data_IF_661979910870
#
_entry.id   IF_661979910870
#
_cell.length_a   1.000
_cell.length_b   1.000
_cell.length_c   1.000
_cell.angle_alpha   90.00
_cell.angle_beta   90.00
_cell.angle_gamma   90.00
#
_symmetry.space_group_name_H-M   'P 1'
#
loop_
_entity.id
_entity.type
_entity.pdbx_description
1 polymer ?
#
# COMPACT_ATOMS: atom_id res chain seq x y z
N UNK A 1 0.82 -7.67 -11.04
CA UNK A 1 1.57 -6.08 -10.91
C UNK A 1 0.52 -5.12 -11.03
N UNK A 2 0.37 -5.05 -9.43
CA UNK A 2 -1.07 -3.88 -9.07
C UNK A 2 -0.72 -3.23 -8.01
N UNK A 3 -1.05 -1.70 -8.17
CA UNK A 3 -0.16 -0.73 -7.11
C UNK A 3 -1.58 0.47 -6.91
N UNK A 4 -1.12 0.67 -5.71
CA UNK A 4 -1.92 1.60 -4.83
C UNK A 4 -1.08 2.60 -3.95
N UNK A 5 -1.16 3.69 -4.06
CA UNK A 5 -0.59 4.86 -3.42
C UNK A 5 -1.68 5.81 -2.04
N UNK A 6 -1.33 5.95 -0.91
CA UNK A 6 -2.48 6.29 -0.05
C UNK A 6 -2.34 7.57 -0.43
N UNK A 7 -3.24 8.29 -0.23
CA UNK A 7 -4.06 9.73 -0.15
C UNK A 7 -3.84 10.61 0.93
N UNK A 8 -3.28 11.22 1.63
CA UNK A 8 -3.39 11.39 2.82
C UNK A 8 -4.33 12.95 3.00
N UNK A 9 -5.18 13.27 1.69
CA UNK A 9 -6.35 14.33 1.77
C UNK A 9 -7.70 13.38 1.83
N UNK A 10 -7.83 12.28 1.38
CA UNK A 10 -8.89 11.55 1.14
C UNK A 10 -9.02 10.34 2.32
N UNK A 11 -7.56 9.77 3.12
CA UNK A 11 -6.91 9.34 3.50
C UNK A 11 -7.72 7.83 3.07
N UNK A 12 -7.16 7.50 1.80
CA UNK A 12 -7.66 6.25 1.13
C UNK A 12 -6.81 5.90 0.24
N UNK A 13 -6.65 4.30 -0.14
CA UNK A 13 -5.62 3.79 -1.16
C UNK A 13 -6.20 3.79 -2.33
N UNK A 14 -5.58 4.67 -3.33
CA UNK A 14 -5.90 5.05 -4.96
C UNK A 14 -4.99 4.29 -6.18
N UNK A 15 -5.91 3.71 -6.97
CA UNK A 15 -4.62 2.83 -7.89
C UNK A 15 -3.81 3.76 -8.51
N UNK A 16 -2.66 3.23 -8.56
CA UNK A 16 -1.96 4.06 -9.12
C UNK A 16 -0.63 3.63 -10.35
N UNK A 17 0.17 4.30 -10.82
CA UNK A 17 1.00 3.59 -11.90
C UNK A 17 2.36 3.49 -10.95
N UNK A 18 3.33 2.35 -11.54
CA UNK A 18 4.59 2.06 -10.68
C UNK A 18 5.30 3.60 -10.44
N UNK A 19 5.52 4.61 -11.45
CA UNK A 19 5.98 5.47 -11.28
C UNK A 19 5.41 6.55 -9.97
N UNK A 20 4.31 6.20 -9.17
CA UNK A 20 3.42 7.17 -8.44
C UNK A 20 4.11 6.38 -7.05
N UNK A 21 4.75 5.58 -6.99
CA UNK A 21 5.68 4.91 -5.81
C UNK A 21 7.05 5.76 -5.30
N UNK A 22 7.18 6.60 -5.91
CA UNK A 22 8.05 7.26 -5.45
C UNK A 22 7.84 8.59 -4.98
N UNK A 23 7.08 8.62 -4.93
CA UNK A 23 6.35 9.99 -4.98
C UNK A 23 5.23 9.92 -3.25
N UNK A 24 5.00 8.44 -3.64
CA UNK A 24 3.83 8.28 -2.02
C UNK A 24 4.62 8.21 -0.69
N UNK A 25 4.32 8.49 0.39
CA UNK A 25 5.02 8.20 1.66
C UNK A 25 4.63 6.63 2.26
N UNK A 26 3.31 6.12 2.00
CA UNK A 26 2.98 5.16 1.90
C UNK A 26 2.48 4.35 0.60
N UNK A 27 2.54 2.96 -0.06
CA UNK A 27 1.83 2.90 -1.10
C UNK A 27 1.91 0.90 -1.21
N UNK A 28 1.13 0.27 -1.64
CA UNK A 28 0.44 -0.90 -1.79
C UNK A 28 0.83 -1.49 -2.86
N UNK A 29 1.73 -2.45 -2.65
CA UNK A 29 2.17 -3.39 -4.27
C UNK A 29 1.76 -4.78 -4.30
N UNK A 30 0.62 -5.36 -4.80
CA UNK A 30 0.82 -6.79 -5.46
C UNK A 30 1.36 -7.36 -6.52
N UNK A 31 2.17 -8.27 -6.68
CA UNK A 31 2.59 -8.59 -7.47
C UNK A 31 2.27 -9.99 -8.05
N UNK A 32 0.77 -10.45 -7.70
CA UNK A 32 0.40 -11.48 -8.17
C UNK A 32 1.10 -12.64 -7.39
N UNK A 33 1.91 -13.23 -6.83
CA UNK A 33 2.08 -13.94 -5.95
C UNK A 33 2.27 -13.42 -4.02
N UNK A 34 1.93 -12.14 -3.80
CA UNK A 34 1.86 -11.62 -2.31
C UNK A 34 1.52 -9.85 -2.41
N UNK A 35 1.31 -9.83 -1.26
CA UNK A 35 0.91 -8.00 -1.04
C UNK A 35 2.15 -7.25 0.02
N UNK A 36 3.16 -6.25 -0.77
CA UNK A 36 3.75 -5.27 0.21
C UNK A 36 3.63 -4.02 0.30
N UNK A 37 3.91 -3.45 1.43
CA UNK A 37 3.92 -1.93 1.57
C UNK A 37 5.17 -1.52 1.45
N UNK A 38 5.13 -0.66 1.40
CA UNK A 38 6.16 0.44 1.12
C UNK A 38 5.54 1.33 1.69
N UNK A 39 6.98 1.40 2.65
CA UNK A 39 6.32 2.98 3.36
C UNK A 39 8.22 3.50 4.08
N UNK A 40 7.96 5.15 4.03
CA UNK A 40 8.99 5.86 4.54
C UNK A 40 10.10 5.69 3.47
N UNK A 41 10.23 5.35 2.23
CA UNK A 41 10.96 5.51 1.26
C UNK A 41 11.85 4.20 1.39
N UNK A 42 10.81 3.16 2.44
CA UNK A 42 11.94 1.93 3.01
C UNK A 42 11.76 0.83 1.95
N UNK A 43 12.63 -0.13 1.51
CA UNK A 43 12.41 -1.60 0.76
C UNK A 43 10.73 -1.99 0.99
N UNK A 44 10.73 -2.69 0.51
CA UNK A 44 9.23 -2.98 0.26
C UNK A 44 9.11 -3.96 0.94
N UNK A 45 8.14 -3.98 1.93
CA UNK A 45 7.99 -5.37 3.02
C UNK A 45 6.78 -5.59 2.58
N UNK A 46 6.88 -7.29 3.15
CA UNK A 46 5.77 -8.22 2.91
C UNK A 46 4.84 -7.61 3.81
N UNK A 47 3.38 -7.72 3.36
CA UNK A 47 2.57 -7.49 4.34
C UNK A 47 1.83 -8.93 5.03
N UNK A 48 1.87 -9.43 5.96
CA UNK A 48 1.31 -10.23 6.47
C UNK A 48 -0.52 -10.59 6.35
N UNK A 49 -1.10 -11.80 5.82
CA UNK A 49 -2.24 -12.17 5.88
C UNK A 49 -2.99 -12.16 7.20
N UNK A 50 -3.93 -11.12 7.54
CA UNK A 50 -4.95 -11.36 8.45
C UNK A 50 -4.75 -9.84 9.77
N UNK A 51 -3.28 -9.21 9.34
CA UNK A 51 -3.21 -8.31 9.99
C UNK A 51 -3.62 -7.34 9.26
N UNK A 52 -4.19 -5.71 9.93
CA UNK A 52 -4.48 -4.23 9.12
C UNK A 52 -3.57 -4.12 9.02
N UNK A 53 -3.39 -2.86 7.86
CA UNK A 53 -2.54 -2.04 7.70
C UNK A 53 -2.92 -0.46 8.14
N UNK A 54 -1.96 0.10 9.71
CA UNK A 54 -2.86 1.61 10.01
C UNK A 54 -1.89 2.09 9.28
N UNK A 55 -2.47 2.93 8.38
CA UNK A 55 -2.03 4.67 7.98
C UNK A 55 -2.80 5.46 8.09
N UNK A 56 -2.13 6.62 8.93
CA UNK A 56 -2.70 7.97 9.39
C UNK A 56 -4.33 7.78 10.24
N UNK A 57 -4.01 6.86 11.15
CA UNK A 57 -5.01 5.87 12.21
C UNK A 57 -6.20 5.49 11.59
N UNK A 58 -5.99 5.13 10.17
CA UNK A 58 -7.22 4.51 9.76
C UNK A 58 -6.83 3.07 9.15
N UNK A 59 -7.43 1.93 9.56
CA UNK A 59 -7.05 0.47 9.35
C UNK A 59 -7.70 0.06 8.01
N UNK A 60 -6.96 -0.69 7.14
CA UNK A 60 -7.02 -1.26 6.07
C UNK A 60 -6.94 -3.09 6.26
N UNK A 61 -7.32 -3.35 5.46
CA UNK A 61 -7.44 -4.73 4.98
C UNK A 61 -6.88 -5.28 3.90
N UNK A 62 -5.63 -6.62 4.09
CA UNK A 62 -4.49 -6.61 2.86
C UNK A 62 -5.64 -7.40 2.24
N UNK A 63 -7.20 -7.74 1.84
CA UNK A 63 -7.91 -8.18 0.99
C UNK A 63 -7.99 -7.39 0.30
N UNK A 64 -8.72 -6.23 0.46
CA UNK A 64 -8.52 -5.06 -0.55
C UNK A 64 -7.68 -4.88 -1.42
N UNK A 65 -6.25 -4.98 -1.54
CA UNK A 65 -5.51 -5.34 -2.49
C UNK A 65 -4.97 -6.78 -2.93
N UNK A 66 -5.30 -7.64 -2.38
CA UNK A 66 -5.17 -9.21 -3.27
C UNK A 66 -5.52 -9.55 -4.48
#
# INVERSE_FOLDING_TARGET
MRYWTFDPNTCRFERASKAALHAADVAVVNDDTDVQVISDHQPPQRWPSGEPLVVAGVEFERELFE
#
